data_IF_736617273529
#
_entry.id   IF_736617273529
#
_cell.length_a   1.000
_cell.length_b   1.000
_cell.length_c   1.000
_cell.angle_alpha   90.00
_cell.angle_beta   90.00
_cell.angle_gamma   90.00
#
_symmetry.space_group_name_H-M   'P 1'
#
loop_
_entity.id
_entity.type
_entity.pdbx_description
1 polymer ?
#
# COMPACT_ATOMS: atom_id res chain seq x y z
N UNK A 1 2.54 30.09 49.03
CA UNK A 1 1.12 29.24 48.77
C UNK A 1 1.38 27.98 47.20
N UNK A 2 1.62 26.82 48.06
CA UNK A 2 2.25 25.97 46.88
C UNK A 2 1.17 24.94 46.24
N UNK A 3 0.51 25.44 44.95
CA UNK A 3 -0.75 24.50 44.63
C UNK A 3 0.78 23.10 44.04
N UNK A 4 -0.16 21.46 44.65
CA UNK A 4 0.32 20.51 44.30
C UNK A 4 -0.92 20.20 43.32
N UNK A 5 -0.55 20.00 42.20
CA UNK A 5 -1.88 19.75 41.23
C UNK A 5 -0.67 18.67 40.80
N UNK A 6 -2.30 17.43 41.48
CA UNK A 6 -2.04 16.18 41.33
C UNK A 6 -2.39 15.87 40.18
N UNK A 7 -1.47 15.40 39.15
CA UNK A 7 -1.95 14.76 37.50
C UNK A 7 -2.22 13.28 38.09
N UNK A 8 -3.63 13.09 38.18
CA UNK A 8 -3.74 11.59 37.44
C UNK A 8 -2.83 10.71 36.65
N UNK A 9 -2.24 10.11 36.61
CA UNK A 9 -1.69 8.98 35.52
C UNK A 9 -2.87 8.38 35.56
N UNK A 10 -3.97 8.55 34.75
CA UNK A 10 -4.71 7.41 34.13
C UNK A 10 -4.05 6.69 32.91
N UNK A 11 -3.14 5.84 33.15
CA UNK A 11 -2.87 4.72 32.16
C UNK A 11 -4.23 4.22 30.91
N UNK A 12 -3.25 4.94 29.80
CA UNK A 12 -4.08 4.42 28.65
C UNK A 12 -3.18 3.38 28.19
N UNK A 13 -3.22 1.74 28.40
CA UNK A 13 -2.33 0.92 28.00
C UNK A 13 -3.16 0.93 26.82
N UNK A 14 -2.82 1.18 25.94
CA UNK A 14 -2.98 0.34 24.50
C UNK A 14 -2.29 -1.15 24.87
N UNK A 15 -3.15 -2.04 24.65
CA UNK A 15 -2.55 -3.29 24.46
C UNK A 15 -2.76 -3.71 23.01
N UNK A 16 -1.76 -3.53 22.82
CA UNK A 16 -1.40 -4.14 21.03
C UNK A 16 -1.25 -5.50 21.10
N UNK A 17 -1.98 -6.24 20.72
CA UNK A 17 -2.59 -7.40 20.58
C UNK A 17 -1.60 -7.75 19.65
N UNK A 18 -0.35 -8.38 19.56
CA UNK A 18 0.56 -9.21 18.66
C UNK A 18 -0.57 -10.02 18.34
N UNK A 19 -1.07 -10.24 16.70
CA UNK A 19 -1.95 -11.16 16.22
C UNK A 19 0.04 -12.10 15.57
N UNK A 20 0.55 -12.65 16.24
CA UNK A 20 1.19 -13.22 16.06
C UNK A 20 1.00 -14.94 16.85
N UNK A 21 0.16 -15.74 15.79
CA UNK A 21 -0.06 -17.20 15.60
C UNK A 21 -0.56 -17.54 14.26
N UNK A 22 0.00 -17.85 13.20
CA UNK A 22 0.54 -19.51 12.91
C UNK A 22 -0.30 -20.39 12.24
N UNK A 23 0.36 -19.44 11.06
CA UNK A 23 -0.74 -20.13 9.65
C UNK A 23 0.67 -21.66 9.76
N UNK A 24 -0.06 -22.50 9.79
CA UNK A 24 0.24 -24.13 9.35
C UNK A 24 0.47 -24.39 7.98
N UNK A 25 1.49 -24.57 7.31
CA UNK A 25 1.65 -25.46 5.47
C UNK A 25 1.12 -26.56 6.01
N UNK A 26 -0.48 -26.40 5.25
CA UNK A 26 -1.09 -27.64 5.63
C UNK A 26 -0.26 -28.66 4.28
N UNK A 27 0.49 -29.83 4.74
CA UNK A 27 0.98 -30.46 3.87
C UNK A 27 -0.31 -31.09 3.79
N UNK A 28 -0.68 -31.74 2.47
CA UNK A 28 -1.44 -32.83 1.93
C UNK A 28 -0.92 -33.34 1.29
N UNK A 29 -0.88 -34.70 2.21
CA UNK A 29 -0.47 -35.83 2.26
C UNK A 29 -1.46 -36.37 0.40
N UNK A 30 -0.06 -37.38 -0.24
CA UNK A 30 -0.22 -38.33 -0.48
C UNK A 30 -1.37 -39.55 -0.07
N UNK A 31 -2.31 -39.56 -0.80
CA UNK A 31 -3.39 -40.33 -0.80
C UNK A 31 -4.04 -41.50 -2.02
N UNK A 32 -3.24 -42.64 -1.75
CA UNK A 32 -4.26 -43.90 -2.49
C UNK A 32 -4.46 -43.54 -4.05
N UNK A 33 -4.10 -44.42 -5.01
CA UNK A 33 -4.00 -45.92 -5.62
C UNK A 33 -4.52 -46.43 -4.69
N UNK A 34 -5.70 -46.67 -5.77
CA UNK A 34 -6.82 -47.93 -5.97
C UNK A 34 -6.77 -48.19 -7.07
N UNK A 35 -6.61 -49.26 -7.22
CA UNK A 35 -6.70 -50.10 -8.23
C UNK A 35 -8.17 -51.06 -8.51
N UNK A 36 -8.89 -51.22 -9.15
CA UNK A 36 -9.75 -51.79 -9.77
C UNK A 36 -9.83 -52.00 -11.60
N UNK A 37 -9.34 -53.75 -12.06
CA UNK A 37 -9.73 -54.85 -11.70
C UNK A 37 -11.23 -55.11 -11.94
N UNK A 38 -11.18 -55.77 -13.06
CA UNK A 38 -13.13 -56.17 -13.81
C UNK A 38 -13.38 -56.08 -15.13
N UNK A 39 -12.71 -57.01 -15.92
CA UNK A 39 -13.08 -58.17 -16.93
C UNK A 39 -14.59 -58.45 -17.03
N UNK A 40 -14.99 -58.95 -18.41
CA UNK A 40 -15.80 -59.68 -18.28
C UNK A 40 -16.47 -59.77 -19.99
N UNK A 41 -15.85 -60.15 -21.31
CA UNK A 41 -16.55 -60.98 -22.09
C UNK A 41 -18.05 -60.99 -22.14
N UNK A 42 -18.59 -61.10 -22.80
CA UNK A 42 -19.53 -61.83 -23.93
C UNK A 42 -20.56 -61.56 -25.29
N UNK A 43 -19.66 -62.76 -26.08
CA UNK A 43 -20.51 -62.61 -27.05
C UNK A 43 -22.22 -62.91 -26.91
N UNK A 44 -23.02 -62.46 -28.02
CA UNK A 44 -24.01 -63.38 -28.42
C UNK A 44 -24.70 -62.20 -29.56
N UNK A 45 -25.07 -63.42 -30.69
CA UNK A 45 -25.48 -62.95 -31.92
C UNK A 45 -26.48 -62.53 -32.45
N UNK A 46 -26.51 -61.97 -34.17
CA UNK A 46 -27.63 -61.81 -34.78
C UNK A 46 -29.33 -62.76 -34.27
N UNK A 47 -30.33 -61.67 -34.89
CA UNK A 47 -30.44 -62.01 -36.31
C UNK A 47 -31.26 -60.57 -37.31
N UNK A 48 -30.67 -60.85 -37.70
CA UNK A 48 -31.06 -59.96 -39.38
C UNK A 48 -32.85 -59.66 -39.56
N UNK A 49 -33.42 -58.92 -39.79
CA UNK A 49 -34.51 -58.47 -39.96
C UNK A 49 -34.52 -57.04 -41.18
N UNK A 50 -34.78 -57.35 -42.46
CA UNK A 50 -35.80 -56.46 -43.30
C UNK A 50 -35.84 -55.19 -43.40
N UNK A 51 -36.02 -54.41 -44.75
CA UNK A 51 -35.47 -52.60 -44.51
C UNK A 51 -37.18 -51.89 -44.67
N UNK A 52 -36.61 -51.27 -43.41
CA UNK A 52 -37.81 -49.83 -44.10
C UNK A 52 -37.08 -49.03 -43.33
N UNK A 53 -35.98 -48.29 -43.84
CA UNK A 53 -35.34 -47.40 -43.20
C UNK A 53 -34.83 -45.81 -43.94
N UNK A 54 -35.80 -45.26 -44.62
CA UNK A 54 -35.11 -44.23 -45.18
C UNK A 54 -36.02 -42.91 -45.03
N UNK A 55 -37.30 -43.25 -44.50
CA UNK A 55 -38.04 -41.82 -43.83
C UNK A 55 -38.05 -41.39 -42.75
N UNK A 56 -37.19 -42.36 -41.86
CA UNK A 56 -37.20 -42.06 -39.93
C UNK A 56 -35.92 -41.21 -40.26
N UNK A 57 -35.11 -41.42 -41.03
CA UNK A 57 -33.69 -40.41 -40.60
C UNK A 57 -33.45 -39.44 -41.12
N UNK A 58 -34.18 -38.86 -41.61
CA UNK A 58 -34.47 -37.14 -42.16
C UNK A 58 -35.16 -36.51 -41.30
N UNK A 59 -36.33 -37.13 -40.28
CA UNK A 59 -36.55 -36.37 -39.18
C UNK A 59 -35.78 -36.50 -37.46
N UNK A 60 -34.92 -37.57 -37.54
CA UNK A 60 -34.13 -37.45 -36.45
C UNK A 60 -32.97 -36.66 -36.64
N UNK A 61 -32.12 -36.55 -38.16
CA UNK A 61 -31.62 -35.46 -38.14
C UNK A 61 -31.99 -33.93 -38.01
N UNK A 62 -33.00 -33.64 -38.79
CA UNK A 62 -33.14 -32.02 -38.32
C UNK A 62 -33.87 -31.97 -36.57
N UNK A 63 -34.11 -32.87 -35.65
CA UNK A 63 -34.19 -32.61 -34.34
C UNK A 63 -32.84 -32.67 -33.94
N UNK A 64 -31.93 -33.45 -34.57
CA UNK A 64 -30.62 -33.31 -33.86
C UNK A 64 -29.73 -31.75 -33.81
N UNK A 65 -30.24 -31.22 -35.32
CA UNK A 65 -29.79 -30.05 -35.95
C UNK A 65 -30.90 -28.85 -34.82
N UNK A 66 -31.90 -29.04 -34.88
CA UNK A 66 -32.46 -28.26 -33.40
C UNK A 66 -31.60 -27.99 -32.57
N UNK A 67 -31.52 -29.40 -31.58
CA UNK A 67 -30.80 -29.38 -30.65
C UNK A 67 -29.15 -28.97 -30.78
N UNK A 68 -28.38 -29.15 -31.50
CA UNK A 68 -27.39 -28.09 -31.52
C UNK A 68 -27.35 -26.81 -32.28
N UNK A 69 -28.60 -26.37 -32.82
CA UNK A 69 -28.61 -24.42 -32.53
C UNK A 69 -28.65 -24.30 -31.48
N UNK A 70 -29.89 -25.02 -30.97
CA UNK A 70 -30.02 -24.35 -29.41
C UNK A 70 -29.21 -24.08 -28.49
N UNK A 71 -28.24 -25.25 -28.37
CA UNK A 71 -27.16 -25.25 -27.55
C UNK A 71 -26.18 -24.24 -28.01
N UNK A 72 -25.66 -24.08 -29.10
CA UNK A 72 -24.92 -23.16 -29.70
C UNK A 72 -25.43 -21.45 -29.28
N UNK A 73 -26.85 -21.28 -29.54
CA UNK A 73 -27.36 -20.12 -29.14
C UNK A 73 -27.12 -19.96 -27.88
N UNK A 74 -27.39 -20.80 -26.73
CA UNK A 74 -27.35 -20.54 -25.65
C UNK A 74 -25.41 -20.39 -25.25
N UNK A 75 -24.51 -21.27 -25.58
CA UNK A 75 -23.18 -20.50 -25.40
C UNK A 75 -22.81 -19.68 -26.13
N UNK A 76 -23.66 -19.02 -27.30
CA UNK A 76 -23.64 -17.78 -27.97
C UNK A 76 -23.81 -16.32 -26.58
N UNK A 77 -24.74 -16.31 -26.09
CA UNK A 77 -25.51 -15.54 -25.08
C UNK A 77 -24.22 -15.65 -23.97
N UNK A 78 -23.91 -16.84 -23.30
CA UNK A 78 -22.98 -17.03 -22.42
C UNK A 78 -21.39 -16.05 -22.72
N UNK A 79 -21.10 -16.38 -24.33
CA UNK A 79 -19.42 -15.98 -25.16
C UNK A 79 -19.71 -14.16 -24.82
N UNK A 80 -20.99 -14.08 -25.46
CA UNK A 80 -21.10 -12.18 -25.11
C UNK A 80 -21.12 -11.93 -24.02
N UNK A 81 -21.47 -12.33 -22.89
CA UNK A 81 -21.58 -12.29 -21.75
C UNK A 81 -20.56 -12.00 -21.10
N UNK A 82 -19.20 -12.83 -21.36
CA UNK A 82 -17.79 -13.14 -20.87
C UNK A 82 -16.98 -11.75 -22.21
N UNK A 83 -17.30 -11.59 -23.41
CA UNK A 83 -16.90 -10.55 -23.86
C UNK A 83 -17.57 -9.17 -23.00
N UNK A 84 -18.50 -8.81 -22.60
CA UNK A 84 -18.98 -7.40 -22.01
C UNK A 84 -18.26 -7.55 -20.68
N UNK A 85 -17.91 -8.67 -19.61
CA UNK A 85 -17.21 -8.95 -18.67
C UNK A 85 -15.90 -8.61 -18.58
N UNK A 86 -14.99 -8.75 -19.83
CA UNK A 86 -13.44 -8.80 -20.33
C UNK A 86 -13.96 -7.11 -20.81
N UNK A 87 -14.87 -6.63 -21.48
CA UNK A 87 -14.33 -5.25 -21.65
C UNK A 87 -14.43 -4.04 -20.19
N UNK A 88 -15.48 -4.50 -19.39
CA UNK A 88 -15.66 -4.19 -18.25
C UNK A 88 -14.65 -3.76 -16.82
N UNK A 89 -14.08 -5.01 -17.22
CA UNK A 89 -13.11 -5.47 -16.47
C UNK A 89 -11.55 -4.77 -17.07
N UNK A 90 -11.35 -3.81 -18.17
CA UNK A 90 -10.12 -3.38 -18.75
C UNK A 90 -10.77 -1.83 -18.19
N UNK A 91 -12.08 -1.40 -18.16
CA UNK A 91 -11.79 0.02 -17.68
C UNK A 91 -11.94 -0.20 -16.16
N UNK A 92 -12.44 -0.91 -15.39
CA UNK A 92 -12.02 -0.67 -13.93
C UNK A 92 -11.07 -0.84 -13.30
N UNK A 93 -10.06 -1.97 -14.31
CA UNK A 93 -8.74 -1.36 -13.98
C UNK A 93 -8.22 -0.53 -14.16
N UNK A 94 -8.26 0.25 -15.75
CA UNK A 94 -7.78 1.37 -15.43
C UNK A 94 -7.95 2.95 -14.90
N UNK A 95 -9.34 2.55 -14.67
CA UNK A 95 -9.79 3.99 -12.82
C UNK A 95 -9.26 3.16 -11.82
N UNK A 96 -8.73 1.85 -11.61
CA UNK A 96 -8.00 1.40 -10.48
C UNK A 96 -6.09 1.81 -10.26
N UNK A 97 -6.08 1.75 -11.57
CA UNK A 97 -4.76 1.92 -11.75
C UNK A 97 -4.05 3.49 -11.91
N UNK A 98 -4.82 4.73 -12.58
CA UNK A 98 -5.36 5.84 -11.70
C UNK A 98 -5.04 6.31 -10.49
N UNK A 99 -6.27 5.55 -10.25
CA UNK A 99 -6.30 5.92 -8.58
C UNK A 99 -5.61 6.04 -7.89
N UNK A 100 -4.62 4.80 -8.06
CA UNK A 100 -3.53 4.27 -7.47
C UNK A 100 -2.32 5.25 -7.56
N UNK A 101 -2.39 5.71 -8.92
CA UNK A 101 -1.01 6.22 -9.47
C UNK A 101 -1.33 7.86 -8.86
N UNK A 102 -2.82 8.52 -8.75
CA UNK A 102 -2.59 9.92 -7.92
C UNK A 102 -2.03 9.48 -6.67
N UNK A 103 -2.29 8.53 -5.70
CA UNK A 103 -2.08 8.12 -4.25
C UNK A 103 -0.87 8.46 -4.55
N UNK A 104 -0.20 7.56 -4.74
CA UNK A 104 1.18 7.11 -4.98
C UNK A 104 2.24 8.53 -5.41
N UNK A 105 1.77 9.16 -6.16
CA UNK A 105 2.72 10.32 -6.49
C UNK A 105 1.97 11.43 -5.72
N UNK A 106 1.48 11.50 -4.81
CA UNK A 106 1.01 12.35 -3.48
C UNK A 106 2.00 11.85 -2.36
N UNK A 107 1.72 10.87 -2.20
CA UNK A 107 2.81 10.33 -1.42
C UNK A 107 4.24 10.38 -1.30
N UNK A 108 4.91 10.55 -2.76
CA UNK A 108 6.15 11.17 -3.07
C UNK A 108 5.97 12.58 -2.90
N UNK A 109 4.95 13.53 -3.26
CA UNK A 109 5.26 14.11 -3.82
C UNK A 109 5.29 15.26 -2.14
N UNK A 110 4.76 14.27 -0.93
CA UNK A 110 4.83 14.46 0.58
C UNK A 110 5.57 14.30 1.30
N UNK A 111 6.74 13.15 0.51
CA UNK A 111 8.08 12.40 1.28
C UNK A 111 8.76 13.81 0.69
N UNK A 112 9.10 14.52 -0.28
CA UNK A 112 9.76 15.42 -0.78
C UNK A 112 9.70 16.75 -0.31
N UNK A 113 8.34 16.95 0.18
CA UNK A 113 8.25 18.20 0.97
C UNK A 113 8.92 17.90 2.12
N UNK A 114 8.41 16.72 2.80
CA UNK A 114 9.69 16.47 4.67
C UNK A 114 10.98 16.46 4.16
N UNK A 115 11.38 16.14 3.39
CA UNK A 115 12.87 16.11 3.23
C UNK A 115 13.24 17.63 3.05
N UNK A 116 12.50 18.64 2.23
CA UNK A 116 12.85 19.76 2.20
C UNK A 116 12.34 20.69 3.24
N UNK A 117 11.60 20.59 4.30
CA UNK A 117 11.50 20.94 5.28
C UNK A 117 12.51 20.62 6.38
N UNK A 118 12.89 19.27 6.35
CA UNK A 118 13.70 19.30 7.26
C UNK A 118 14.85 19.88 6.97
N UNK A 119 15.73 19.66 5.89
CA UNK A 119 17.29 20.73 5.48
C UNK A 119 16.68 22.39 5.65
N UNK A 120 15.74 22.65 5.04
CA UNK A 120 15.01 24.46 5.46
C UNK A 120 14.93 24.32 6.75
N UNK A 121 14.22 23.83 7.48
CA UNK A 121 13.66 24.74 8.54
C UNK A 121 14.20 23.61 9.85
N UNK A 122 13.96 22.50 9.75
CA UNK A 122 14.14 21.22 11.07
C UNK A 122 15.22 21.06 11.73
N UNK A 123 16.21 20.78 10.33
CA UNK A 123 17.69 20.79 10.72
C UNK A 123 18.23 22.07 11.45
N UNK A 124 18.51 22.98 10.85
CA UNK A 124 19.19 24.27 11.44
C UNK A 124 18.36 24.54 12.84
N UNK A 125 16.93 24.81 12.61
CA UNK A 125 16.63 25.26 14.33
C UNK A 125 16.85 24.33 15.03
N UNK A 126 17.23 23.00 15.13
CA UNK A 126 17.67 21.96 15.84
C UNK A 126 19.39 22.23 16.73
N UNK A 127 19.99 22.99 15.46
CA UNK A 127 21.51 22.82 15.86
C UNK A 127 21.17 24.28 16.35
N UNK A 128 20.77 25.46 16.15
CA UNK A 128 20.71 26.38 16.65
C UNK A 128 20.12 26.68 17.86
N UNK A 129 18.97 26.20 18.11
CA UNK A 129 18.44 25.78 19.61
C UNK A 129 19.51 24.91 20.35
N UNK A 130 20.46 23.84 19.86
CA UNK A 130 21.41 23.29 20.84
C UNK A 130 22.63 24.27 20.80
N UNK A 131 22.96 25.13 19.87
CA UNK A 131 24.24 26.49 20.14
C UNK A 131 23.37 26.99 20.99
N UNK A 132 22.86 27.63 21.28
CA UNK A 132 21.71 28.81 22.40
C UNK A 132 21.90 28.54 23.81
N UNK A 133 21.65 26.64 23.99
CA UNK A 133 21.87 25.69 25.32
C UNK A 133 23.40 25.69 25.52
N UNK A 134 24.58 25.74 24.73
CA UNK A 134 25.69 25.86 25.07
C UNK A 134 26.02 27.40 25.37
N UNK A 135 25.64 28.69 24.34
CA UNK A 135 26.07 29.94 24.59
C UNK A 135 25.42 30.12 26.14
N UNK A 136 24.11 29.92 26.65
CA UNK A 136 23.44 29.96 28.02
C UNK A 136 24.16 29.32 28.92
N UNK A 137 24.78 27.59 29.02
CA UNK A 137 25.81 27.20 30.24
C UNK A 137 27.10 28.39 30.07
N UNK A 138 27.65 28.69 28.70
CA UNK A 138 28.93 29.67 28.75
C UNK A 138 28.68 30.64 29.63
N UNK A 139 27.99 31.63 29.53
CA UNK A 139 26.85 32.48 30.19
C UNK A 139 26.90 32.54 32.04
N UNK A 140 26.25 31.59 32.18
CA UNK A 140 26.21 30.74 33.26
C UNK A 140 27.46 30.88 34.24
N UNK A 141 28.09 30.07 33.55
CA UNK A 141 29.32 29.54 33.76
C UNK A 141 30.23 30.74 34.55
N UNK A 142 30.43 31.68 33.55
CA UNK A 142 30.88 33.36 33.56
C UNK A 142 29.76 33.96 34.81
N UNK A 143 28.60 33.90 34.90
CA UNK A 143 27.79 34.78 35.97
C UNK A 143 29.13 33.62 37.40
N UNK A 144 28.51 32.86 37.32
CA UNK A 144 28.97 32.39 38.58
C UNK A 144 30.24 32.47 39.27
N UNK A 145 31.39 32.69 37.93
CA UNK A 145 32.77 32.91 38.65
C UNK A 145 32.58 34.08 38.73
N UNK A 146 31.93 34.69 38.44
CA UNK A 146 31.88 36.60 38.81
C UNK A 146 31.71 36.49 40.60
N UNK A 147 30.03 35.56 41.04
CA UNK A 147 29.80 35.62 42.00
C UNK A 147 30.57 34.76 42.93
N UNK A 148 31.53 33.91 42.66
CA UNK A 148 32.40 32.97 42.97
C UNK A 148 33.53 34.26 43.51
N UNK A 149 34.27 34.88 43.01
CA UNK A 149 34.70 35.84 43.27
C UNK A 149 34.65 37.21 43.95
N UNK A 150 33.67 37.43 44.02
CA UNK A 150 32.80 38.49 44.66
C UNK A 150 32.53 38.08 46.08
N UNK A 151 32.32 36.93 46.29
CA UNK A 151 31.73 36.43 47.63
C UNK A 151 33.42 35.76 48.40
N UNK A 152 34.70 35.74 48.08
CA UNK A 152 35.83 35.53 47.89
C UNK A 152 36.07 36.96 48.21
N UNK A 153 36.15 38.20 48.11
CA UNK A 153 36.46 38.83 48.44
C UNK A 153 35.54 39.50 49.37
N UNK A 154 34.32 39.68 49.90
CA UNK A 154 33.68 39.88 50.46
C UNK A 154 34.23 39.00 51.80
N UNK A 155 34.43 38.06 51.91
CA UNK A 155 34.49 37.01 52.96
C UNK A 155 35.93 37.08 53.76
N UNK A 156 36.73 37.53 52.65
CA UNK A 156 38.73 38.14 53.02
C UNK A 156 38.16 39.20 53.93
N UNK A 157 37.51 40.39 54.20
CA UNK A 157 37.68 40.86 54.82
C UNK A 157 36.76 40.86 56.36
N UNK A 158 36.01 39.65 56.62
CA UNK A 158 35.23 39.66 57.93
C UNK A 158 36.48 38.42 58.42
N UNK A 159 37.14 38.78 59.78
CA UNK A 159 37.31 37.63 60.82
C UNK A 159 36.58 37.06 61.88
N UNK A 160 34.99 36.97 61.38
CA UNK A 160 34.67 36.47 62.43
C UNK A 160 33.74 35.24 62.37
N UNK A 161 33.79 34.33 61.74
CA UNK A 161 33.43 32.79 61.19
C UNK A 161 34.22 32.14 60.13
N UNK A 162 35.55 31.74 60.37
CA UNK A 162 36.30 31.30 59.28
C UNK A 162 35.74 29.70 59.17
N UNK A 163 34.76 29.07 59.77
CA UNK A 163 34.12 27.62 59.11
C UNK A 163 32.98 27.52 58.57
N UNK A 164 32.35 28.79 59.00
CA UNK A 164 30.76 28.67 57.86
C UNK A 164 31.14 29.57 56.23
N UNK A 165 32.27 30.51 56.96
CA UNK A 165 32.68 30.71 55.50
C UNK A 165 33.36 29.83 54.14
N UNK A 166 34.11 28.86 55.17
CA UNK A 166 34.79 27.76 53.85
C UNK A 166 33.72 26.94 53.68
N UNK A 167 32.36 26.52 54.29
CA UNK A 167 31.17 26.00 53.86
C UNK A 167 31.02 26.51 52.71
N UNK A 168 30.51 27.84 52.72
CA UNK A 168 29.62 28.54 51.43
C UNK A 168 30.68 28.32 50.49
N UNK A 169 32.13 29.05 50.20
CA UNK A 169 32.98 29.17 49.23
C UNK A 169 33.13 27.48 48.70
N UNK A 170 33.06 26.41 49.26
CA UNK A 170 33.34 24.99 48.62
C UNK A 170 31.82 24.83 48.07
N UNK A 171 31.06 24.94 48.74
CA UNK A 171 29.64 24.87 47.95
C UNK A 171 29.41 25.81 46.40
N UNK A 172 29.74 26.70 46.44
CA UNK A 172 29.83 27.63 45.29
C UNK A 172 31.02 26.95 44.26
N UNK A 173 32.03 26.66 44.63
CA UNK A 173 33.46 25.77 44.27
C UNK A 173 32.18 24.81 43.26
N UNK A 174 31.93 23.49 44.07
CA UNK A 174 30.98 22.47 43.62
C UNK A 174 30.05 22.78 42.93
N UNK A 175 29.19 24.43 42.72
CA UNK A 175 28.18 24.55 41.97
C UNK A 175 29.16 24.38 40.57
N UNK A 176 29.64 25.57 40.56
CA UNK A 176 30.63 25.94 39.35
C UNK A 176 31.44 24.50 37.97
N UNK A 177 32.11 24.02 39.05
CA UNK A 177 32.21 22.61 38.77
C UNK A 177 31.12 21.37 37.92
N UNK A 178 30.04 21.69 38.28
CA UNK A 178 28.86 20.70 38.14
C UNK A 178 28.76 21.96 36.72
N UNK A 179 28.60 22.84 37.03
CA UNK A 179 27.61 23.91 35.57
C UNK A 179 28.99 23.51 34.38
N UNK A 180 30.49 23.22 34.64
CA UNK A 180 31.44 22.92 34.07
C UNK A 180 31.33 21.82 32.93
N UNK A 181 30.91 21.10 34.17
CA UNK A 181 30.85 19.37 33.32
C UNK A 181 29.54 19.23 32.80
N UNK A 182 28.37 19.97 33.02
CA UNK A 182 27.04 19.80 32.36
C UNK A 182 27.76 20.83 30.89
N UNK A 183 28.15 21.75 31.27
CA UNK A 183 28.37 22.36 29.96
C UNK A 183 29.60 22.24 28.96
N UNK A 184 30.63 20.45 28.92
CA UNK A 184 31.44 19.95 28.31
C UNK A 184 30.24 18.86 27.64
N UNK A 185 29.02 18.31 28.48
CA UNK A 185 28.05 17.04 27.81
C UNK A 185 27.07 18.35 26.57
N UNK A 186 26.63 18.92 26.66
CA UNK A 186 26.04 20.33 25.52
C UNK A 186 26.67 20.01 24.68
N UNK A 187 28.03 20.49 24.92
CA UNK A 187 29.05 20.81 24.10
C UNK A 187 29.11 19.50 23.06
N UNK A 188 29.49 17.87 23.67
CA UNK A 188 29.95 16.85 23.15
C UNK A 188 27.90 16.72 22.43
N UNK A 189 27.39 17.24 22.66
CA UNK A 189 25.60 16.49 22.24
C UNK A 189 25.30 17.29 21.41
N UNK A 190 26.06 18.69 21.13
CA UNK A 190 25.58 19.51 20.16
C UNK A 190 26.79 19.37 18.77
N UNK A 191 27.82 18.15 19.05
CA UNK A 191 28.56 18.01 18.32
C UNK A 191 28.05 16.84 17.41
N UNK A 192 27.18 15.57 18.67
CA UNK A 192 26.68 14.60 18.19
C UNK A 192 25.99 15.07 16.83
N UNK A 193 25.05 15.95 17.56
CA UNK A 193 23.54 16.20 16.62
C UNK A 193 24.21 16.55 14.88
N UNK A 194 25.50 17.51 15.46
CA UNK A 194 25.83 17.36 14.01
C UNK A 194 26.29 16.97 13.34
N UNK A 195 27.11 16.10 13.47
CA UNK A 195 28.09 15.47 12.78
C UNK A 195 27.20 13.51 12.65
N UNK A 196 26.25 13.14 13.61
CA UNK A 196 26.11 11.75 12.99
C UNK A 196 24.60 11.97 12.96
N UNK A 197 23.55 12.45 14.19
CA UNK A 197 22.27 12.00 13.97
C UNK A 197 21.62 12.94 12.66
N UNK A 198 21.88 14.60 12.34
CA UNK A 198 21.25 15.60 11.32
C UNK A 198 21.33 14.46 10.31
N UNK A 199 22.67 14.04 9.97
CA UNK A 199 23.11 13.35 8.57
C UNK A 199 22.21 12.16 8.42
N UNK A 200 22.68 11.44 9.70
CA UNK A 200 21.69 10.02 9.18
C UNK A 200 20.43 10.60 8.54
N UNK A 201 19.65 11.13 10.09
CA UNK A 201 18.23 11.72 9.59
C UNK A 201 17.98 11.81 7.93
N UNK A 202 18.38 13.10 7.97
CA UNK A 202 18.80 13.15 6.21
C UNK A 202 18.98 11.71 5.15
N UNK A 203 19.85 10.87 5.06
CA UNK A 203 20.06 10.32 4.89
C UNK A 203 18.69 9.10 4.27
N UNK A 204 18.08 8.70 6.04
CA UNK A 204 17.11 7.96 6.05
C UNK A 204 16.11 8.54 5.48
N UNK A 205 15.63 9.99 5.25
CA UNK A 205 14.70 10.67 4.56
C UNK A 205 14.60 10.93 3.29
N UNK A 206 15.91 10.52 2.44
CA UNK A 206 16.78 10.47 0.91
C UNK A 206 15.92 8.89 0.48
N UNK A 207 16.34 8.10 1.23
CA UNK A 207 16.08 7.00 1.11
C UNK A 207 14.40 6.31 1.04
N UNK A 208 13.70 7.58 2.33
CA UNK A 208 12.54 7.45 1.96
C UNK A 208 11.71 7.56 0.88
N UNK A 209 12.62 8.77 0.16
CA UNK A 209 12.27 9.87 -1.20
C UNK A 209 12.28 8.28 -2.26
N UNK A 210 13.55 8.29 -2.14
CA UNK A 210 14.06 6.47 -3.40
C UNK A 210 13.07 5.87 -3.48
N UNK A 211 12.77 5.27 -2.31
CA UNK A 211 11.81 3.75 -2.11
C UNK A 211 10.45 4.05 -2.91
N UNK A 212 10.23 5.57 -2.64
CA UNK A 212 8.54 6.46 -3.14
C UNK A 212 8.96 6.07 -4.60
N UNK A 213 10.04 6.45 -5.27
CA UNK A 213 10.31 6.36 -7.17
C UNK A 213 10.51 5.32 -7.49
N UNK A 214 10.99 4.29 -6.90
CA UNK A 214 10.99 2.86 -6.96
C UNK A 214 9.44 2.02 -7.10
N UNK A 215 8.64 2.36 -5.97
CA UNK A 215 7.28 2.06 -5.80
C UNK A 215 6.75 2.02 -6.85
N UNK A 216 6.92 3.85 -7.65
CA UNK A 216 5.96 4.01 -8.67
C UNK A 216 6.48 3.25 -9.71
N UNK A 217 8.01 2.98 -9.85
CA UNK A 217 8.63 2.76 -11.22
C UNK A 217 8.06 1.19 -11.47
N UNK A 218 7.96 0.88 -10.30
CA UNK A 218 7.23 -1.22 -10.04
C UNK A 218 5.97 -1.02 -10.45
N UNK A 219 4.88 0.15 -9.85
CA UNK A 219 3.77 0.12 -10.06
C UNK A 219 3.00 0.28 -11.60
N UNK A 220 4.13 0.86 -12.06
CA UNK A 220 4.02 1.22 -13.90
C UNK A 220 4.26 0.13 -14.93
N UNK A 221 5.42 -0.34 -14.04
CA UNK A 221 5.36 -1.86 -14.92
C UNK A 221 4.47 -3.11 -14.55
N UNK A 222 3.87 -3.08 -13.59
CA UNK A 222 2.59 -4.26 -13.10
C UNK A 222 1.63 -3.68 -14.05
N UNK A 223 1.29 -2.17 -13.80
CA UNK A 223 0.12 -1.34 -14.77
C UNK A 223 0.39 -1.95 -16.61
N UNK A 224 1.85 -2.13 -16.95
CA UNK A 224 2.08 -2.47 -18.31
C UNK A 224 1.43 -3.94 -18.55
N UNK A 225 1.91 -5.04 -17.63
CA UNK A 225 1.63 -6.14 -17.50
C UNK A 225 0.12 -6.79 -17.29
N UNK A 226 -0.43 -5.94 -16.96
CA UNK A 226 -1.66 -6.03 -16.48
C UNK A 226 -2.56 -6.01 -17.99
N UNK A 227 -2.03 -4.65 -18.26
CA UNK A 227 -2.88 -4.06 -19.49
C UNK A 227 -2.86 -5.41 -20.30
N UNK A 228 -1.70 -5.95 -20.44
CA UNK A 228 -1.00 -6.47 -21.82
C UNK A 228 -2.07 -7.81 -21.26
N UNK A 229 -2.58 -8.32 -20.18
CA UNK A 229 -2.93 -9.78 -20.11
C UNK A 229 -4.54 -9.02 -19.91
N UNK A 230 -5.14 -8.24 -19.37
CA UNK A 230 -6.83 -7.81 -20.33
C UNK A 230 -6.85 -7.89 -21.41
N UNK A 231 -5.76 -7.60 -22.26
CA UNK A 231 -6.15 -7.36 -23.64
C UNK A 231 -6.57 -8.78 -24.60
N UNK A 232 -5.68 -9.61 -23.75
CA UNK A 232 -5.49 -11.41 -24.15
C UNK A 232 -6.44 -12.04 -23.72
N UNK A 233 -7.20 -11.49 -22.52
CA UNK A 233 -8.21 -11.74 -21.77
C UNK A 233 -9.12 -11.61 -22.97
N UNK A 234 -9.69 -10.07 -23.20
CA UNK A 234 -10.53 -9.74 -24.24
C UNK A 234 -9.92 -10.15 -25.49
N UNK A 235 -8.97 -10.45 -26.63
CA UNK A 235 -9.02 -11.19 -27.51
C UNK A 235 -9.59 -12.81 -27.70
N UNK A 236 -9.50 -13.49 -26.59
CA UNK A 236 -9.54 -14.83 -26.24
C UNK A 236 -11.07 -14.61 -26.31
N UNK A 237 -11.98 -14.04 -25.44
CA UNK A 237 -13.29 -13.96 -25.60
C UNK A 237 -13.97 -13.04 -26.96
N UNK A 238 -13.23 -12.27 -27.58
CA UNK A 238 -13.36 -11.93 -29.11
C UNK A 238 -13.51 -13.27 -29.97
N UNK A 239 -12.20 -13.96 -30.09
CA UNK A 239 -12.14 -14.96 -30.77
C UNK A 239 -12.97 -16.45 -30.70
N UNK A 240 -13.21 -16.36 -28.90
CA UNK A 240 -14.52 -17.34 -28.53
C UNK A 240 -16.05 -17.11 -29.59
N UNK A 241 -16.41 -15.79 -29.27
CA UNK A 241 -17.57 -15.32 -29.61
C UNK A 241 -17.65 -15.75 -31.05
N UNK A 242 -16.66 -15.11 -31.90
CA UNK A 242 -16.49 -15.11 -33.63
C UNK A 242 -16.67 -17.29 -34.11
N UNK A 243 -15.89 -17.64 -33.23
CA UNK A 243 -16.01 -19.15 -33.29
C UNK A 243 -17.46 -20.18 -33.57
N UNK A 244 -18.12 -19.65 -32.58
CA UNK A 244 -19.59 -19.66 -32.60
C UNK A 244 -20.50 -19.18 -33.11
N UNK A 245 -20.67 -17.44 -33.65
CA UNK A 245 -20.95 -17.27 -34.82
C UNK A 245 -20.68 -17.98 -35.76
N UNK A 246 -19.36 -18.34 -36.53
CA UNK A 246 -19.04 -19.12 -37.62
C UNK A 246 -19.84 -20.55 -37.34
N UNK A 247 -19.44 -21.10 -36.02
CA UNK A 247 -20.66 -22.61 -36.07
C UNK A 247 -22.23 -22.42 -36.46
N UNK A 248 -22.44 -21.48 -35.94
CA UNK A 248 -24.05 -20.83 -36.16
C UNK A 248 -24.15 -20.57 -37.28
N UNK A 249 -23.29 -19.77 -38.27
CA UNK A 249 -23.59 -19.20 -39.63
C UNK A 249 -23.70 -20.13 -40.72
N UNK A 250 -22.73 -21.00 -40.27
CA UNK A 250 -22.38 -22.82 -40.87
C UNK A 250 -23.72 -23.47 -40.83
N UNK A 251 -24.54 -23.79 -39.67
CA UNK A 251 -25.73 -24.29 -39.42
C UNK A 251 -27.20 -23.72 -39.98
N UNK A 252 -27.27 -22.22 -39.43
CA UNK A 252 -28.42 -21.50 -39.88
C UNK A 252 -28.27 -19.76 -39.67
N UNK A 253 -27.62 -19.49 -41.25
CA UNK A 253 -27.42 -18.05 -41.46
C UNK A 253 -28.97 -17.17 -41.13
N UNK A 254 -29.54 -17.91 -41.44
CA UNK A 254 -30.90 -16.60 -40.86
C UNK A 254 -30.73 -16.45 -39.57
N UNK A 255 -30.48 -17.50 -38.55
CA UNK A 255 -30.79 -17.62 -36.85
C UNK A 255 -29.53 -16.84 -36.19
N UNK A 256 -28.47 -16.66 -37.18
CA UNK A 256 -27.58 -15.87 -36.67
C UNK A 256 -27.82 -14.33 -37.41
N UNK A 257 -28.33 -13.84 -38.51
CA UNK A 257 -28.77 -12.29 -38.73
C UNK A 257 -30.40 -11.67 -37.41
N UNK A 258 -30.62 -12.95 -37.27
CA UNK A 258 -31.69 -12.36 -36.14
C UNK A 258 -31.01 -12.50 -34.46
N UNK A 259 -30.35 -12.91 -34.54
CA UNK A 259 -29.03 -12.46 -33.16
C UNK A 259 -28.50 -10.96 -33.50
N UNK A 260 -27.90 -10.72 -34.76
CA UNK A 260 -27.47 -9.46 -34.96
C UNK A 260 -28.39 -8.58 -34.93
N UNK A 261 -29.75 -8.30 -35.26
CA UNK A 261 -30.42 -7.81 -35.40
C UNK A 261 -31.24 -7.32 -33.85
N UNK A 262 -30.93 -7.92 -32.82
CA UNK A 262 -31.21 -7.60 -32.09
C UNK A 262 -30.55 -7.11 -31.12
N UNK A 263 -30.90 -5.09 -31.07
CA UNK A 263 -29.73 -4.26 -30.34
C UNK A 263 -29.83 -5.18 -28.91
N UNK A 264 -28.16 -4.68 -29.03
CA UNK A 264 -28.25 -4.69 -27.27
C UNK A 264 -28.94 -3.72 -26.44
N UNK A 265 -30.14 -4.66 -26.10
CA UNK A 265 -31.11 -3.59 -25.01
C UNK A 265 -29.95 -3.20 -23.63
N UNK A 266 -29.00 -3.58 -23.09
CA UNK A 266 -28.33 -3.41 -22.13
C UNK A 266 -26.65 -2.54 -22.54
N UNK A 267 -27.05 -1.51 -23.83
CA UNK A 267 -25.32 -1.42 -23.84
C UNK A 267 -26.04 0.16 -22.63
N UNK A 268 -25.08 0.51 -22.02
CA UNK A 268 -24.70 1.09 -20.70
C UNK A 268 -25.83 2.57 -21.58
N UNK A 269 -26.65 2.39 -20.87
CA UNK A 269 -27.13 4.04 -21.30
C UNK A 269 -26.04 5.03 -20.85
N UNK A 270 -25.80 5.56 -21.86
CA UNK A 270 -24.70 6.70 -21.93
C UNK A 270 -25.14 7.72 -20.49
N UNK A 271 -24.85 7.51 -19.28
CA UNK A 271 -25.02 8.53 -18.43
C UNK A 271 -24.42 9.75 -18.56
N UNK A 272 -25.17 10.72 -19.40
CA UNK A 272 -24.32 11.88 -19.62
C UNK A 272 -24.08 12.59 -18.12
N UNK A 273 -22.85 12.14 -18.16
CA UNK A 273 -21.88 12.91 -17.04
C UNK A 273 -22.08 13.90 -16.89
N UNK A 274 -23.11 14.44 -16.35
CA UNK A 274 -23.88 16.15 -15.88
C UNK A 274 -21.78 16.58 -15.89
N UNK A 275 -21.56 17.55 -16.72
CA UNK A 275 -20.45 18.32 -16.18
C UNK A 275 -20.33 19.03 -14.90
N UNK A 276 -20.31 18.43 -14.06
CA UNK A 276 -20.43 19.19 -12.77
C UNK A 276 -19.35 20.05 -13.06
N UNK A 277 -19.38 21.01 -13.51
CA UNK A 277 -18.22 22.49 -13.41
C UNK A 277 -18.11 22.76 -12.30
N UNK A 278 -16.50 22.46 -11.89
CA UNK A 278 -16.26 23.02 -10.19
C UNK A 278 -16.98 24.31 -10.12
N UNK A 279 -17.92 24.28 -9.33
CA UNK A 279 -17.92 25.91 -8.83
C UNK A 279 -17.63 26.31 -7.58
N UNK A 280 -16.23 27.59 -8.35
CA UNK A 280 -15.92 28.35 -7.13
C UNK A 280 -14.08 28.20 -6.50
N UNK A 281 -13.66 28.66 -7.53
CA UNK A 281 -12.56 29.47 -7.09
C UNK A 281 -12.83 31.14 -6.91
N UNK A 282 -13.10 31.56 -5.95
CA UNK A 282 -12.92 32.92 -5.38
C UNK A 282 -11.73 33.05 -4.69
#
# INVERSE_FOLDING_TARGET
MRFVAGLALTGCWWAIAGCQSGGEPAAQADTQKSALSGQAETAQAAPAAAPQTEVKDEAKEAKEKERKLADLLQRHAVAKQRLKKARLSIDQSEEDHKSNMTRMTAELNLAKRRLEDFEKNGAPQRIDRATLGVQWGEDSIKEQEEELAQLEITYKADEIATETKEIVLERARRRLERSRRDLVLQKKDLNTLKTETIPREKEEMKLGVENKEREIAAAQRNIQSSRIDRRMELMNAENDLAKIEQEISDLDPEALKKLQAQPDKDEPVKTDAAETKPAGEN
#
